data_IF_807483542715
#
_entry.id   IF_807483542715
#
_cell.length_a   1.000
_cell.length_b   1.000
_cell.length_c   1.000
_cell.angle_alpha   90.00
_cell.angle_beta   90.00
_cell.angle_gamma   90.00
#
_symmetry.space_group_name_H-M   'P 1'
#
loop_
_entity.id
_entity.type
_entity.pdbx_description
1 polymer ?
#
# COMPACT_ATOMS: atom_id res chain seq x y z
N UNK A 1 1.15 -11.33 7.50
CA UNK A 1 0.12 -10.28 7.26
C UNK A 1 -1.38 -10.47 7.88
N UNK A 2 -1.76 -11.99 8.51
CA UNK A 2 -3.08 -12.18 9.36
C UNK A 2 -3.39 -11.27 10.41
N UNK A 3 -2.21 -11.52 11.64
CA UNK A 3 -2.35 -10.74 12.45
C UNK A 3 -2.45 -9.50 12.56
N UNK A 4 -1.79 -8.81 11.51
CA UNK A 4 -1.51 -7.14 11.34
C UNK A 4 -3.32 -6.72 10.71
N UNK A 5 -3.56 -7.58 10.21
CA UNK A 5 -5.08 -7.47 9.27
C UNK A 5 -6.11 -7.33 10.44
N UNK A 6 -5.99 -8.47 11.24
CA UNK A 6 -6.42 -8.52 12.39
C UNK A 6 -6.62 -7.25 13.11
N UNK A 7 -5.33 -6.70 13.44
CA UNK A 7 -4.89 -5.42 14.13
C UNK A 7 -5.27 -3.96 13.49
N UNK A 8 -6.07 -4.45 12.29
CA UNK A 8 -6.15 -2.88 11.62
C UNK A 8 -5.28 -1.88 11.04
N UNK A 9 -4.01 -2.49 10.80
CA UNK A 9 -2.74 -2.24 10.56
C UNK A 9 -3.53 -1.73 9.12
N UNK A 10 -3.36 -0.04 8.53
CA UNK A 10 -3.40 0.43 7.38
C UNK A 10 -1.98 0.16 6.22
N UNK A 11 -1.56 0.13 6.43
CA UNK A 11 -0.43 0.05 5.84
C UNK A 11 0.02 -1.17 5.55
N UNK A 12 -0.33 -2.23 6.21
CA UNK A 12 -0.38 -4.34 5.67
C UNK A 12 -1.67 -3.55 5.10
N UNK A 13 -3.14 -3.64 5.15
CA UNK A 13 -4.49 -3.67 4.40
C UNK A 13 -3.85 -2.97 3.34
N UNK A 14 -3.44 -1.77 2.63
CA UNK A 14 -2.79 -1.21 1.42
C UNK A 14 -2.05 -2.07 0.53
N UNK A 15 -0.79 -2.64 1.07
CA UNK A 15 -0.22 -3.69 0.53
C UNK A 15 -0.79 -4.60 0.05
N UNK A 16 -1.22 -5.60 0.81
CA UNK A 16 -2.22 -6.51 0.21
C UNK A 16 -2.83 -6.13 -0.58
N UNK A 17 -3.68 -5.52 -0.54
CA UNK A 17 -4.73 -5.04 -1.64
C UNK A 17 -4.46 -4.53 -2.67
N UNK A 18 -3.27 -3.64 -2.90
CA UNK A 18 -2.61 -3.20 -4.11
C UNK A 18 -1.71 -4.84 -4.86
N UNK A 19 -1.64 -5.73 -4.11
CA UNK A 19 -0.81 -6.40 -4.76
C UNK A 19 -2.10 -7.74 -4.95
N UNK A 20 -2.98 -7.99 -4.21
CA UNK A 20 -3.73 -9.07 -4.61
C UNK A 20 -5.07 -7.73 -5.45
N UNK A 21 -5.06 -6.98 -5.85
CA UNK A 21 -5.96 -6.09 -6.69
C UNK A 21 -5.19 -6.59 -8.10
N UNK A 22 -4.20 -5.67 -8.09
CA UNK A 22 -3.20 -5.77 -9.49
C UNK A 22 -2.61 -6.86 -9.78
N UNK A 23 -2.04 -8.04 -9.23
CA UNK A 23 -1.35 -8.99 -9.27
C UNK A 23 -2.29 -10.15 -9.21
N UNK A 24 -2.96 -10.42 -8.70
CA UNK A 24 -3.76 -11.81 -8.82
C UNK A 24 -5.36 -11.74 -9.23
N UNK A 25 -6.18 -9.55 -9.38
CA UNK A 25 -7.31 -9.94 -9.55
C UNK A 25 -8.25 -10.39 -9.15
N UNK A 26 -7.85 -10.16 -7.65
CA UNK A 26 -8.57 -10.62 -6.34
C UNK A 26 -9.33 -9.31 -5.77
N UNK A 27 -10.80 -10.16 -6.07
CA UNK A 27 -11.50 -8.63 -5.56
C UNK A 27 -11.87 -8.34 -4.05
N UNK A 28 -11.58 -8.83 -3.42
CA UNK A 28 -10.61 -9.03 -1.84
C UNK A 28 -9.88 -7.58 -1.97
N UNK A 29 -8.91 -7.41 -2.98
CA UNK A 29 -8.10 -6.51 -2.77
C UNK A 29 -8.52 -5.09 -2.84
N UNK A 30 -9.64 -4.75 -3.39
CA UNK A 30 -10.05 -3.43 -3.55
C UNK A 30 -10.93 -3.02 -2.11
N UNK A 31 -11.70 -4.45 -1.29
CA UNK A 31 -11.88 -4.33 -0.09
C UNK A 31 -10.92 -3.72 0.75
N UNK A 32 -9.83 -4.72 0.94
CA UNK A 32 -8.33 -3.82 1.61
C UNK A 32 -8.08 -2.43 1.18
N UNK A 33 -8.28 -1.90 0.26
CA UNK A 33 -7.86 -0.74 -0.19
C UNK A 33 -8.49 0.33 0.41
N UNK A 34 -10.07 0.05 0.01
CA UNK A 34 -11.17 0.69 0.94
C UNK A 34 -11.19 0.78 2.55
N UNK A 35 -11.40 -0.09 2.92
CA UNK A 35 -10.78 -0.32 4.46
C UNK A 35 -9.80 0.63 4.79
N UNK A 36 -8.68 0.37 4.06
CA UNK A 36 -7.41 1.24 4.59
C UNK A 36 -7.57 2.88 4.45
N UNK A 37 -8.15 3.08 3.00
CA UNK A 37 -8.87 4.33 2.84
C UNK A 37 -9.48 5.27 3.49
N UNK A 38 -10.42 4.28 4.08
CA UNK A 38 -11.30 5.23 5.18
C UNK A 38 -11.06 5.03 6.29
N UNK A 39 -9.77 4.36 6.77
CA UNK A 39 -8.59 4.19 8.08
C UNK A 39 -7.72 5.71 7.92
N UNK A 40 -8.01 6.37 6.94
CA UNK A 40 -7.49 7.39 6.33
C UNK A 40 -6.10 7.45 6.29
N UNK A 41 -5.42 5.79 5.81
CA UNK A 41 -4.31 5.60 4.45
C UNK A 41 -3.88 6.35 3.22
N UNK A 42 -3.59 7.14 3.13
CA UNK A 42 -3.09 8.49 1.84
C UNK A 42 -2.93 7.66 0.57
N UNK A 43 -1.65 6.40 0.68
CA UNK A 43 -1.81 5.61 -0.57
C UNK A 43 -2.78 4.18 -1.05
N UNK A 44 -3.62 4.59 0.11
CA UNK A 44 -5.09 3.50 -0.10
C UNK A 44 -5.97 4.62 -0.95
N UNK A 45 -6.26 5.80 -0.22
CA UNK A 45 -7.03 6.65 -0.93
C UNK A 45 -6.62 6.72 -2.29
N UNK A 46 -5.47 7.13 -2.68
CA UNK A 46 -4.86 7.06 -3.56
C UNK A 46 -5.16 6.56 -4.68
N UNK A 47 -4.93 4.74 -4.62
CA UNK A 47 -5.22 3.75 -5.17
C UNK A 47 -6.66 3.73 -5.34
N UNK A 48 -7.48 3.98 -4.75
CA UNK A 48 -8.81 3.62 -4.97
C UNK A 48 -9.14 5.19 -5.97
N UNK A 49 -8.80 6.32 -5.63
CA UNK A 49 -9.00 7.44 -6.70
C UNK A 49 -8.54 7.00 -8.14
N UNK A 50 -7.15 6.27 -7.89
CA UNK A 50 -7.13 5.95 -9.32
C UNK A 50 -7.97 4.86 -9.94
N UNK A 51 -8.15 3.70 -9.36
CA UNK A 51 -9.51 2.95 -9.64
C UNK A 51 -10.64 3.20 -10.10
N UNK A 52 -11.51 4.40 -9.13
CA UNK A 52 -12.68 5.35 -9.36
C UNK A 52 -12.48 5.84 -10.96
N UNK A 53 -10.80 6.32 -11.08
CA UNK A 53 -11.03 7.26 -12.44
C UNK A 53 -11.28 6.03 -13.85
N UNK A 54 -10.55 4.97 -13.48
CA UNK A 54 -10.50 3.94 -14.82
C UNK A 54 -12.01 3.71 -14.87
N UNK A 55 -12.69 3.64 -13.48
CA UNK A 55 -14.29 2.69 -13.74
C UNK A 55 -15.00 3.69 -14.19
N UNK A 56 -14.93 4.95 -14.55
CA UNK A 56 -15.50 6.12 -15.06
C UNK A 56 -17.00 6.48 -14.17
N UNK A 57 -18.03 7.06 -15.19
CA UNK A 57 -18.79 7.34 -14.46
C UNK A 57 -18.68 8.62 -13.14
N UNK A 58 -19.86 8.51 -12.65
CA UNK A 58 -20.24 9.34 -10.99
C UNK A 58 -18.81 9.68 -10.27
N UNK A 59 -17.97 8.04 -10.05
CA UNK A 59 -16.75 7.43 -9.56
C UNK A 59 -15.49 8.51 -10.14
N UNK A 60 -15.31 8.65 -11.58
CA UNK A 60 -14.48 9.33 -11.85
C UNK A 60 -14.18 10.61 -11.33
N UNK A 61 -15.47 11.55 -11.59
CA UNK A 61 -15.21 12.57 -11.10
C UNK A 61 -14.62 12.94 -9.39
N UNK A 62 -15.15 11.98 -8.30
CA UNK A 62 -14.59 11.91 -6.75
C UNK A 62 -13.04 11.60 -7.39
N UNK A 63 -12.66 10.83 -7.99
CA UNK A 63 -11.09 10.36 -8.20
C UNK A 63 -10.35 11.09 -8.66
N UNK A 64 -10.63 12.00 -9.58
CA UNK A 64 -10.31 13.38 -9.88
C UNK A 64 -10.44 14.82 -9.11
N UNK A 65 -11.37 14.47 -8.27
CA UNK A 65 -11.44 15.66 -7.46
C UNK A 65 -10.07 15.32 -6.16
N UNK A 66 -10.16 14.53 -5.65
CA UNK A 66 -9.34 13.81 -4.62
C UNK A 66 -8.00 14.27 -5.42
N UNK A 67 -7.42 13.65 -6.28
CA UNK A 67 -6.07 13.60 -6.87
C UNK A 67 -5.72 15.06 -7.05
N UNK A 68 -6.78 16.34 -7.31
CA UNK A 68 -6.64 17.41 -7.63
C UNK A 68 -6.14 18.39 -6.46
N UNK A 69 -7.05 17.60 -6.11
CA UNK A 69 -6.68 18.47 -4.16
C UNK A 69 -5.69 17.93 -3.61
N UNK A 70 -4.90 17.28 -4.40
CA UNK A 70 -3.39 16.88 -3.26
C UNK A 70 -2.08 17.97 -3.88
N UNK A 71 -1.33 18.00 -2.23
CA UNK A 71 0.02 18.90 -2.96
C UNK A 71 0.60 17.92 -3.83
N UNK A 72 1.75 18.58 -4.92
CA UNK A 72 2.54 18.25 -5.64
C UNK A 72 3.31 17.11 -4.68
N UNK A 73 3.60 17.19 -3.64
CA UNK A 73 4.68 16.82 -2.74
C UNK A 73 3.43 15.21 -2.69
N UNK A 74 2.90 15.54 -1.94
CA UNK A 74 2.10 13.84 -1.80
C UNK A 74 1.47 12.77 -2.91
N UNK A 75 1.57 13.76 -3.77
CA UNK A 75 0.87 12.90 -5.08
C UNK A 75 2.43 12.42 -5.20
N UNK A 76 3.65 12.97 -5.53
CA UNK A 76 4.89 12.44 -6.09
C UNK A 76 4.96 11.39 -4.55
N UNK A 77 4.54 11.51 -3.51
CA UNK A 77 4.98 10.23 -2.36
C UNK A 77 3.92 9.13 -2.46
N UNK A 78 3.27 9.26 -3.04
CA UNK A 78 2.07 8.35 -3.39
C UNK A 78 1.94 7.26 -4.53
N UNK A 79 2.77 8.18 -5.80
CA UNK A 79 3.29 7.47 -6.93
C UNK A 79 4.37 6.61 -6.20
N UNK A 80 5.54 6.90 -5.84
CA UNK A 80 6.89 6.20 -5.76
C UNK A 80 6.01 4.89 -4.80
N UNK A 81 5.51 5.34 -3.82
CA UNK A 81 4.74 3.92 -2.77
C UNK A 81 4.09 3.45 -3.41
N UNK A 82 3.20 3.39 -4.66
CA UNK A 82 2.58 2.14 -5.28
C UNK A 82 3.36 1.69 -6.39
N UNK A 83 4.33 2.28 -6.62
CA UNK A 83 5.38 1.43 -8.15
C UNK A 83 6.86 0.84 -7.16
N UNK A 84 6.46 1.47 -5.35
CA UNK A 84 7.48 0.07 -4.86
C UNK A 84 6.62 -1.00 -4.29
N UNK A 85 5.31 -0.75 -4.33
CA UNK A 85 4.77 -2.02 -3.80
C UNK A 85 4.26 -2.56 -4.84
N UNK A 86 4.32 -2.16 -6.22
CA UNK A 86 3.81 -2.98 -7.34
C UNK A 86 5.41 -3.60 -7.72
N UNK A 87 6.37 -2.87 -8.33
CA UNK A 87 7.08 -3.63 -8.92
C UNK A 87 8.37 -3.56 -7.87
N UNK A 88 8.01 -3.67 -6.51
CA UNK A 88 9.20 -3.53 -5.38
C UNK A 88 10.49 -5.00 -5.70
N UNK A 89 11.46 -4.76 -6.42
CA UNK A 89 12.71 -4.73 -5.96
C UNK A 89 13.04 -3.60 -5.08
N UNK A 90 13.34 -3.84 -3.83
CA UNK A 90 14.29 -3.44 -3.07
C UNK A 90 14.72 -2.35 -2.77
N UNK A 91 14.68 -1.11 -2.89
CA UNK A 91 15.49 -0.03 -3.27
C UNK A 91 15.57 -0.02 -1.20
N UNK A 92 17.54 0.34 -1.40
CA UNK A 92 17.93 0.35 -0.48
C UNK A 92 17.48 1.57 0.73
N UNK A 93 17.52 0.53 1.75
CA UNK A 93 16.72 1.05 3.34
C UNK A 93 17.15 2.28 3.32
N UNK A 94 18.24 3.15 2.99
CA UNK A 94 18.96 4.19 3.26
C UNK A 94 18.55 5.34 2.47
N UNK A 95 17.85 5.65 1.08
CA UNK A 95 17.16 6.39 0.25
C UNK A 95 15.71 6.88 1.08
N UNK A 96 15.15 6.32 2.16
CA UNK A 96 13.65 6.70 2.37
C UNK A 96 13.92 7.40 3.77
N UNK A 97 14.84 7.39 4.04
CA UNK A 97 15.04 7.98 5.92
C UNK A 97 14.44 7.45 7.11
N UNK A 98 12.99 6.91 6.32
CA UNK A 98 11.83 6.67 7.33
C UNK A 98 12.00 5.12 7.58
N UNK A 99 11.47 5.10 8.74
CA UNK A 99 11.69 3.34 8.90
C UNK A 99 9.67 3.02 8.30
N UNK A 100 9.66 1.70 7.64
CA UNK A 100 8.49 1.58 7.46
C UNK A 100 7.88 1.84 8.51
N UNK A 101 5.95 2.30 8.88
CA UNK A 101 5.13 3.06 9.62
C UNK A 101 4.48 1.61 9.76
N UNK A 102 4.93 0.32 9.39
CA UNK A 102 4.43 -1.13 9.62
C UNK A 102 4.03 -1.41 11.05
N UNK A 103 5.13 -0.96 12.16
CA UNK A 103 4.84 -1.41 13.52
C UNK A 103 4.71 -0.28 14.49
N UNK A 104 3.89 0.39 14.96
CA UNK A 104 3.95 1.31 16.27
C UNK A 104 4.58 0.68 17.79
N UNK A 105 4.77 -0.94 17.45
CA UNK A 105 5.57 -1.49 18.59
C UNK A 105 7.36 -0.85 18.59
N UNK A 106 7.36 -0.47 19.11
CA UNK A 106 9.23 0.40 19.24
C UNK A 106 9.92 -1.55 19.60
N UNK A 107 10.18 -2.02 18.68
CA UNK A 107 11.66 -3.00 19.01
C UNK A 107 12.89 -2.68 18.80
N UNK A 108 13.87 -3.01 19.18
CA UNK A 108 15.55 -2.47 19.11
C UNK A 108 16.05 -3.42 17.57
N UNK A 109 15.16 -4.36 17.45
CA UNK A 109 15.08 -5.11 16.16
C UNK A 109 14.71 -4.43 14.89
N UNK A 110 14.92 -4.02 14.14
CA UNK A 110 14.51 -3.76 12.73
C UNK A 110 13.63 -4.47 11.86
N UNK A 111 13.48 -5.37 12.55
CA UNK A 111 12.48 -6.48 12.25
C UNK A 111 11.14 -6.44 12.60
N UNK A 112 10.16 -6.46 11.65
CA UNK A 112 8.48 -6.80 12.64
C UNK A 112 8.54 -7.94 12.68
N UNK A 113 8.46 -8.80 13.78
CA UNK A 113 8.24 -10.09 14.05
C UNK A 113 6.64 -10.48 13.95
N UNK A 114 5.57 -9.31 14.30
CA UNK A 114 4.55 -9.40 14.09
C UNK A 114 4.09 -9.51 12.87
N UNK A 115 4.32 -8.72 11.81
CA UNK A 115 4.19 -8.81 10.54
C UNK A 115 4.60 -9.69 9.29
N UNK A 116 6.31 -9.86 9.82
CA UNK A 116 6.78 -10.43 8.61
C UNK A 116 6.79 -9.78 7.03
N UNK A 117 6.59 -8.33 7.04
CA UNK A 117 6.29 -7.78 6.22
C UNK A 117 7.76 -7.81 5.41
N UNK A 118 8.80 -7.76 5.93
CA UNK A 118 10.55 -7.74 5.84
C UNK A 118 10.84 -9.39 5.21
N UNK A 119 9.92 -10.09 4.95
CA UNK A 119 10.18 -11.31 4.53
C UNK A 119 9.09 -12.25 3.41
N UNK A 120 7.94 -11.39 3.56
CA UNK A 120 7.07 -11.54 2.22
C UNK A 120 7.64 -11.28 0.69
N UNK A 121 8.57 -10.72 1.07
CA UNK A 121 9.61 -9.70 -0.09
C UNK A 121 10.25 -11.17 -0.56
N UNK A 122 10.92 -11.84 -0.14
CA UNK A 122 11.70 -13.29 -0.52
C UNK A 122 11.12 -13.93 -1.10
N UNK A 123 9.87 -14.57 -0.81
CA UNK A 123 8.89 -15.31 -1.28
C UNK A 123 8.42 -15.21 -2.73
N UNK A 124 8.66 -13.62 -3.05
CA UNK A 124 8.84 -13.65 -4.18
C UNK A 124 10.14 -13.80 -5.19
N UNK A 125 10.90 -13.26 -4.33
CA UNK A 125 12.41 -14.10 -5.46
C UNK A 125 12.57 -15.25 -5.67
N UNK A 126 12.31 -16.43 -5.02
CA UNK A 126 11.95 -17.62 -5.10
C UNK A 126 10.97 -18.09 -6.11
N UNK A 127 10.30 -17.56 -6.58
CA UNK A 127 9.93 -17.81 -7.55
C UNK A 127 10.43 -17.53 -8.87
N UNK A 128 11.44 -16.80 -9.38
CA UNK A 128 11.88 -16.45 -10.44
C UNK A 128 13.50 -16.81 -10.65
N UNK A 129 13.71 -18.32 -9.71
CA UNK A 129 14.84 -18.82 -9.97
C UNK A 129 14.08 -20.60 -10.05
#
# INVERSE_FOLDING_TARGET
>A
MEICRALGNLEALYRKGVYDFFNRSDSNGLGMLSQAADGGHIGASYVVAIISIFNGGESMREGLMFITNMTPLKLRRCREMLRYTLFGRVPQPHLLGERPICCTVQSPQFRCELCRCDLEIDEVVKFLY
#
